data_IF_437896157023
#
_entry.id   IF_437896157023
#
_cell.length_a   1.000
_cell.length_b   1.000
_cell.length_c   1.000
_cell.angle_alpha   90.00
_cell.angle_beta   90.00
_cell.angle_gamma   90.00
#
_symmetry.space_group_name_H-M   'P 1'
#
loop_
_entity.id
_entity.type
_entity.pdbx_description
1 polymer ?
#
# COMPACT_ATOMS: atom_id res chain seq x y z
N UNK A 1 1.11 -13.06 7.06
CA UNK A 1 0.82 -12.21 6.25
C UNK A 1 0.34 -12.34 5.47
N UNK A 2 0.10 -11.42 4.37
CA UNK A 2 -0.86 -11.36 3.54
C UNK A 2 -0.81 -10.79 2.06
N UNK A 3 -1.11 -10.96 1.47
CA UNK A 3 -0.82 -10.69 -0.17
C UNK A 3 -2.44 -9.49 -0.39
N UNK A 4 -1.87 -7.95 -0.68
CA UNK A 4 -2.70 -7.30 -1.58
C UNK A 4 -2.38 -7.33 -3.15
N UNK A 5 -3.69 -7.39 -3.56
CA UNK A 5 -3.40 -7.38 -5.10
C UNK A 5 -4.47 -6.02 -5.29
N UNK A 6 -3.96 -5.65 -6.80
CA UNK A 6 -4.78 -4.57 -7.25
C UNK A 6 -5.58 -5.07 -8.43
N UNK A 7 -6.85 -4.36 -8.07
CA UNK A 7 -7.98 -5.08 -8.99
C UNK A 7 -7.93 -4.92 -10.68
N UNK A 8 -7.55 -3.71 -10.38
CA UNK A 8 -6.74 -3.16 -11.75
C UNK A 8 -5.92 -4.14 -12.69
N UNK A 9 -4.73 -4.10 -12.17
CA UNK A 9 -3.43 -4.70 -12.98
C UNK A 9 -3.07 -5.87 -12.67
N UNK A 10 -4.39 -6.29 -11.55
CA UNK A 10 -3.88 -8.26 -10.83
C UNK A 10 -2.50 -8.22 -10.49
N UNK A 11 -1.61 -7.25 -10.27
CA UNK A 11 -0.35 -7.09 -9.44
C UNK A 11 -0.75 -7.57 -8.22
N UNK A 12 0.57 -8.05 -7.32
CA UNK A 12 0.86 -8.56 -5.76
C UNK A 12 1.77 -7.97 -5.31
N UNK A 13 1.24 -7.63 -4.42
CA UNK A 13 2.34 -7.68 -3.14
C UNK A 13 2.11 -8.42 -1.71
N UNK A 14 3.39 -9.04 -1.63
CA UNK A 14 3.21 -9.28 -0.11
C UNK A 14 3.61 -8.65 0.74
N UNK A 15 2.79 -9.03 1.83
CA UNK A 15 3.03 -7.80 3.55
C UNK A 15 3.31 -8.82 4.66
N UNK A 16 4.35 -8.84 5.17
CA UNK A 16 4.68 -8.66 6.46
C UNK A 16 3.53 -8.28 7.71
N UNK A 17 2.57 -8.94 7.80
CA UNK A 17 1.92 -8.19 9.07
C UNK A 17 2.38 -8.72 10.01
N UNK A 18 3.35 -9.07 10.83
CA UNK A 18 3.90 -9.68 12.04
C UNK A 18 3.59 -8.60 13.26
N UNK A 19 3.97 -7.08 13.27
CA UNK A 19 3.78 -6.06 13.77
C UNK A 19 2.47 -5.49 13.78
N UNK A 20 1.31 -5.92 12.64
CA UNK A 20 0.01 -4.85 13.13
C UNK A 20 -0.84 -5.93 13.31
N UNK A 21 -0.78 -7.01 13.41
CA UNK A 21 -1.50 -8.52 14.50
C UNK A 21 -1.74 -7.85 15.44
N UNK A 22 -3.16 -8.20 15.97
CA UNK A 22 -4.14 -8.77 15.00
C UNK A 22 -5.08 -7.45 14.82
N UNK A 23 -5.87 -7.78 12.96
CA UNK A 23 -6.90 -6.75 12.79
C UNK A 23 -8.00 -7.68 12.36
N UNK A 24 -8.71 -6.86 12.02
CA UNK A 24 -9.86 -7.70 11.00
C UNK A 24 -9.51 -7.65 9.35
N UNK A 25 -8.95 -9.13 9.13
CA UNK A 25 -8.66 -9.29 7.90
C UNK A 25 -9.74 -10.03 7.62
N UNK A 26 -10.98 -9.32 5.98
CA UNK A 26 -11.62 -9.82 5.41
C UNK A 26 -11.02 -9.79 3.57
N UNK A 27 -11.49 -11.04 3.59
CA UNK A 27 -10.97 -11.38 1.94
C UNK A 27 -11.67 -10.56 1.01
N UNK A 28 -11.13 -9.92 -0.04
CA UNK A 28 -12.41 -8.60 -0.29
C UNK A 28 -12.13 -7.46 -0.22
N UNK A 29 -12.04 -7.05 0.83
CA UNK A 29 -11.93 -5.76 1.54
C UNK A 29 -10.81 -4.73 0.54
N UNK A 30 -10.79 -3.82 0.76
CA UNK A 30 -9.82 -2.77 0.46
C UNK A 30 -9.04 -2.26 1.63
N UNK A 31 -7.79 -3.12 1.01
CA UNK A 31 -6.87 -2.40 2.89
C UNK A 31 -5.75 -1.34 2.44
N UNK A 32 -5.44 -0.27 2.66
CA UNK A 32 -4.38 0.50 2.99
C UNK A 32 -2.69 -0.42 4.18
N UNK A 33 -1.82 -0.81 3.51
CA UNK A 33 -0.85 -0.75 4.37
C UNK A 33 0.10 0.20 4.58
N UNK A 34 0.88 0.88 5.71
CA UNK A 34 2.08 1.62 5.44
C UNK A 34 2.92 0.95 6.19
N UNK A 35 4.07 0.77 5.39
CA UNK A 35 4.99 0.22 5.59
C UNK A 35 6.56 0.57 5.14
N UNK A 36 7.61 -0.02 5.61
CA UNK A 36 9.05 -0.68 5.01
C UNK A 36 8.56 -1.59 4.07
N UNK A 37 9.58 -1.41 3.14
CA UNK A 37 10.04 -2.18 1.79
C UNK A 37 11.40 -3.08 2.60
N UNK A 38 11.00 -4.69 2.24
CA UNK A 38 11.92 -5.79 2.32
C UNK A 38 12.53 -6.00 1.12
N UNK A 39 13.45 -5.49 0.75
CA UNK A 39 14.36 -6.51 -0.47
C UNK A 39 15.30 -7.29 -0.53
N UNK A 40 15.77 -7.90 -0.25
CA UNK A 40 16.82 -8.91 0.16
C UNK A 40 17.38 -8.56 -1.15
N UNK A 41 18.92 -7.77 -1.27
CA UNK A 41 19.77 -7.55 -1.92
C UNK A 41 19.46 -9.25 -3.03
N UNK A 42 19.35 -9.26 -4.65
CA UNK A 42 19.63 -10.92 -5.22
C UNK A 42 18.06 -11.33 -5.22
N UNK A 43 17.53 -11.16 -4.31
CA UNK A 43 16.00 -12.14 -4.43
C UNK A 43 14.61 -11.23 -5.06
N UNK A 44 13.72 -11.99 -5.74
CA UNK A 44 12.65 -11.43 -6.64
C UNK A 44 11.75 -11.02 -5.05
N UNK A 45 11.88 -11.94 -3.97
CA UNK A 45 10.93 -11.21 -2.76
C UNK A 45 10.91 -10.19 -2.33
N UNK A 46 10.24 -9.31 -2.80
CA UNK A 46 9.74 -8.14 -2.47
C UNK A 46 8.92 -8.41 -1.46
N UNK A 47 9.21 -8.20 -0.23
CA UNK A 47 8.16 -7.69 0.72
C UNK A 47 7.40 -6.37 1.79
N UNK A 48 6.16 -5.65 1.79
CA UNK A 48 6.12 -4.66 2.85
C UNK A 48 6.13 -5.29 4.35
N UNK A 49 7.06 -4.69 4.67
CA UNK A 49 6.33 -5.22 6.52
C UNK A 49 5.89 -4.10 7.34
N UNK A 50 4.83 -4.31 7.67
CA UNK A 50 3.54 -3.62 7.60
C UNK A 50 3.75 -2.72 9.15
N UNK A 51 3.89 -1.54 9.22
CA UNK A 51 3.87 -0.86 10.72
C UNK A 51 2.42 -0.50 10.76
N UNK A 52 1.06 0.13 9.99
CA UNK A 52 -0.02 0.79 9.58
C UNK A 52 -0.62 -0.12 9.27
N UNK A 53 -1.91 -0.95 9.21
CA UNK A 53 -2.80 -1.15 8.20
C UNK A 53 -4.69 -0.89 8.71
N UNK A 54 -5.18 -0.52 7.97
CA UNK A 54 -6.63 0.55 7.47
C UNK A 54 -7.28 -0.68 6.72
N UNK A 55 -8.50 -1.01 6.85
CA UNK A 55 -9.82 -1.57 5.65
C UNK A 55 -10.09 0.04 5.63
N UNK A 56 -10.26 0.32 4.38
CA UNK A 56 -10.80 1.19 3.28
C UNK A 56 -11.82 1.32 2.58
N UNK A 57 -12.91 0.23 2.61
CA UNK A 57 -14.39 0.07 2.05
C UNK A 57 -14.91 0.88 1.99
N UNK A 58 -15.06 1.47 0.97
CA UNK A 58 -16.19 2.77 0.53
C UNK A 58 -15.01 3.95 0.70
N UNK A 59 -14.30 3.67 0.32
CA UNK A 59 -13.09 4.60 -0.13
C UNK A 59 -13.38 4.83 -1.72
N UNK A 60 -13.46 6.10 -2.41
CA UNK A 60 -13.38 6.64 -3.92
C UNK A 60 -12.06 6.33 -4.07
N UNK A 61 -11.39 5.35 -4.40
CA UNK A 61 -10.74 5.08 -5.09
C UNK A 61 -10.10 5.83 -6.27
N UNK A 62 -10.86 6.42 -7.59
CA UNK A 62 -11.36 7.24 -8.31
C UNK A 62 -10.55 8.82 -7.76
N UNK A 63 -11.22 9.16 -7.37
CA UNK A 63 -10.84 10.46 -5.72
C UNK A 63 -9.72 10.33 -5.53
N UNK A 64 -9.18 9.20 -4.89
CA UNK A 64 -7.72 8.96 -4.00
C UNK A 64 -6.69 8.77 -5.16
N UNK A 65 -6.93 8.86 -6.08
CA UNK A 65 -6.12 8.31 -7.47
C UNK A 65 -5.51 10.13 -8.19
N UNK A 66 -6.82 10.48 -8.06
CA UNK A 66 -6.59 12.02 -8.46
C UNK A 66 -6.01 13.12 -7.68
N UNK A 67 -6.07 13.08 -6.10
CA UNK A 67 -5.53 13.53 -4.82
C UNK A 67 -4.00 13.42 -5.19
N UNK A 68 -3.81 12.32 -5.30
CA UNK A 68 -2.64 11.72 -5.10
C UNK A 68 -1.49 12.38 -6.39
N UNK A 69 -2.26 12.23 -7.66
CA UNK A 69 -1.10 12.94 -8.59
C UNK A 69 -1.23 14.56 -8.43
N UNK A 70 -2.71 15.29 -7.81
CA UNK A 70 -2.62 16.41 -8.18
C UNK A 70 -1.19 17.34 -6.81
N UNK A 71 -1.24 16.28 -5.38
CA UNK A 71 0.20 16.25 -4.84
C UNK A 71 0.99 16.14 -5.15
N UNK A 72 1.71 15.11 -6.03
CA UNK A 72 2.90 14.63 -6.64
C UNK A 72 3.51 15.67 -7.88
N UNK A 73 2.22 16.72 -8.19
CA UNK A 73 2.15 17.43 -9.39
C UNK A 73 2.59 18.74 -8.38
N UNK A 74 2.22 19.02 -7.64
CA UNK A 74 2.55 20.00 -6.45
C UNK A 74 3.94 19.98 -5.79
N UNK A 75 4.29 18.89 -5.21
CA UNK A 75 5.49 18.31 -4.70
C UNK A 75 6.85 18.67 -5.59
N UNK A 76 6.94 18.46 -7.01
CA UNK A 76 7.48 18.43 -8.06
C UNK A 76 7.78 19.99 -8.76
N UNK A 77 6.56 21.11 -8.08
CA UNK A 77 6.92 22.40 -8.93
C UNK A 77 7.16 23.05 -7.63
N UNK A 78 7.86 22.67 -6.37
CA UNK A 78 8.48 22.81 -5.37
C UNK A 78 9.77 22.46 -5.92
N UNK A 79 11.00 23.08 -6.28
CA UNK A 79 12.28 23.27 -5.75
C UNK A 79 12.35 22.87 -4.27
N UNK A 80 13.05 21.73 -4.25
CA UNK A 80 13.66 21.31 -2.97
C UNK A 80 14.44 22.18 -1.91
N UNK A 81 13.80 22.79 -0.75
CA UNK A 81 14.59 24.04 0.27
C UNK A 81 16.08 23.36 0.37
#
# INVERSE_FOLDING_TARGET
TAVLVDPKSNKSLLINTRLVEPFSAKLGSLFQFIGELDAPTGSLDVSLVARVVRCVDGLDMTLYHQAIHAQRQYLKEEPSL
#
